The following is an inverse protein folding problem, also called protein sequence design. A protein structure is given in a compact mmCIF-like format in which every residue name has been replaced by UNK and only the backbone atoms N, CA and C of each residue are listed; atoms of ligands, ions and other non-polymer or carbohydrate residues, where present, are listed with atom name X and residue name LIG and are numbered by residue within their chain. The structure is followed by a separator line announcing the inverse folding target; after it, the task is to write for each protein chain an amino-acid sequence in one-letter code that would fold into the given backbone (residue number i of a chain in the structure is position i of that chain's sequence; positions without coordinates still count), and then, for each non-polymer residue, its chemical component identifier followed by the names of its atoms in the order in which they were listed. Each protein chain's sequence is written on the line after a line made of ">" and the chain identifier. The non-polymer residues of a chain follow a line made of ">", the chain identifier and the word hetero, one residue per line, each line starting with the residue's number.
data_IF_167345699800
#
_entry.id   IF_167345699800
#
_cell.length_a   1.000
_cell.length_b   1.000
_cell.length_c   1.000
_cell.angle_alpha   90.00
_cell.angle_beta   90.00
_cell.angle_gamma   90.00
#
_symmetry.space_group_name_H-M   'P 1'
#
loop_
_entity.id
_entity.type
_entity.pdbx_description
1 polymer ?
#
# COMPACT_ATOMS: atom_id res chain seq x y z
N UNK A 1 -61.79 -7.58 -9.28
CA UNK A 1 -60.57 -8.26 -8.77
C UNK A 1 -59.44 -7.27 -9.19
N UNK A 2 -58.16 -6.42 -8.66
CA UNK A 2 -57.46 -5.69 -8.76
C UNK A 2 -56.37 -6.56 -8.42
N UNK A 3 -55.41 -6.58 -9.68
CA UNK A 3 -54.25 -7.77 -9.38
C UNK A 3 -53.35 -6.68 -8.28
N UNK A 4 -52.98 -8.02 -7.45
CA UNK A 4 -52.13 -8.06 -6.41
C UNK A 4 -50.43 -7.31 -7.38
N UNK A 5 -50.16 -6.04 -6.38
CA UNK A 5 -48.65 -5.53 -6.64
C UNK A 5 -47.68 -6.97 -6.64
N UNK A 6 -46.51 -7.61 -7.65
CA UNK A 6 -45.71 -8.27 -8.06
C UNK A 6 -44.54 -7.65 -6.96
N UNK A 7 -44.54 -8.14 -5.79
CA UNK A 7 -43.00 -7.98 -4.77
C UNK A 7 -41.38 -8.05 -5.37
N UNK A 8 -40.99 -7.96 -5.83
CA UNK A 8 -39.67 -7.43 -6.55
C UNK A 8 -39.00 -8.50 -5.20
N UNK A 9 -38.37 -9.53 -6.10
CA UNK A 9 -37.59 -10.32 -5.08
C UNK A 9 -36.60 -9.04 -4.41
N UNK A 10 -35.98 -9.18 -2.92
CA UNK A 10 -35.26 -8.15 -2.67
C UNK A 10 -33.97 -8.74 -2.93
N UNK A 11 -33.09 -7.87 -3.75
CA UNK A 11 -31.71 -8.14 -3.92
C UNK A 11 -31.34 -8.36 -2.71
N UNK A 12 -30.02 -9.80 -2.71
CA UNK A 12 -29.38 -9.91 -1.86
C UNK A 12 -28.22 -8.93 -1.97
N UNK A 13 -27.87 -8.07 -1.05
CA UNK A 13 -26.63 -7.57 -0.58
C UNK A 13 -25.75 -8.97 -0.89
N UNK A 14 -25.02 -7.87 -1.31
CA UNK A 14 -23.81 -8.93 -2.04
C UNK A 14 -23.09 -9.38 -0.60
N UNK A 15 -22.50 -10.77 -0.64
CA UNK A 15 -22.41 -11.51 0.29
C UNK A 15 -20.52 -11.12 0.25
N UNK A 16 -19.98 -9.90 0.50
CA UNK A 16 -19.01 -9.40 0.63
C UNK A 16 -18.01 -10.62 1.81
N UNK A 17 -16.81 -10.84 1.76
CA UNK A 17 -15.92 -11.47 2.58
C UNK A 17 -15.81 -10.52 3.96
N UNK A 18 -14.99 -11.00 5.00
CA UNK A 18 -14.26 -11.03 6.11
C UNK A 18 -14.01 -9.43 5.50
N UNK A 19 -13.71 -8.62 6.85
CA UNK A 19 -13.43 -7.31 6.82
C UNK A 19 -11.34 -7.71 6.44
N UNK A 20 -10.91 -7.00 5.79
CA UNK A 20 -9.55 -6.90 5.54
C UNK A 20 -8.73 -6.00 5.75
N UNK A 21 -7.26 -5.80 6.10
CA UNK A 21 -6.60 -5.15 6.54
C UNK A 21 -6.12 -4.43 5.01
N UNK A 22 -5.83 -3.01 4.93
CA UNK A 22 -5.19 -2.53 3.76
C UNK A 22 -4.36 -1.28 4.15
N UNK A 23 -3.02 -1.72 3.17
CA UNK A 23 -1.63 -1.01 3.50
C UNK A 23 -1.74 -0.25 2.43
N UNK A 24 -1.08 0.66 2.28
CA UNK A 24 -0.81 1.79 1.40
C UNK A 24 0.42 2.18 1.44
N UNK A 25 1.16 2.56 0.36
CA UNK A 25 2.63 2.49 0.57
C UNK A 25 3.24 3.92 -0.70
N UNK A 26 3.54 4.80 -0.13
CA UNK A 26 3.91 6.27 -1.27
C UNK A 26 5.34 6.35 -1.07
N UNK A 27 5.49 7.13 -1.80
CA UNK A 27 7.40 7.37 -1.72
C UNK A 27 7.98 7.86 -2.95
N UNK A 28 8.99 8.16 -2.84
CA UNK A 28 9.45 8.65 -4.49
C UNK A 28 9.96 7.56 -5.43
N UNK A 29 10.18 7.72 -6.59
CA UNK A 29 10.56 6.73 -7.63
C UNK A 29 12.10 6.04 -7.32
N UNK A 30 12.12 4.83 -7.32
CA UNK A 30 13.65 4.01 -6.95
C UNK A 30 13.58 4.31 -4.92
N UNK A 31 12.68 4.43 -4.07
CA UNK A 31 12.84 4.63 -2.51
C UNK A 31 12.65 3.29 -2.01
N UNK A 32 12.62 2.02 -3.51
CA UNK A 32 12.42 0.93 -2.72
C UNK A 32 11.11 -0.06 -2.26
N UNK A 33 9.99 1.01 -2.90
CA UNK A 33 8.63 0.81 -2.16
C UNK A 33 8.41 -1.08 -2.78
N UNK A 34 8.61 -1.11 -3.97
CA UNK A 34 8.03 -2.49 -4.61
C UNK A 34 8.68 -3.60 -3.86
N UNK A 35 10.59 -3.02 -3.92
CA UNK A 35 11.19 -4.29 -3.11
C UNK A 35 10.69 -4.97 -1.47
N UNK A 36 10.72 -3.63 -0.86
CA UNK A 36 9.64 -3.86 0.32
C UNK A 36 8.75 -3.99 0.47
N UNK A 37 7.93 -3.68 0.16
CA UNK A 37 6.45 -4.96 -0.02
C UNK A 37 6.68 -6.07 -0.62
N UNK A 38 7.77 -6.34 -1.84
CA UNK A 38 7.69 -7.99 -2.11
C UNK A 38 8.40 -8.59 -1.71
N UNK A 39 9.43 -8.51 -0.14
CA UNK A 39 9.94 -8.83 0.68
C UNK A 39 8.35 -8.95 2.12
N UNK A 40 7.88 -7.85 2.63
CA UNK A 40 6.90 -8.15 3.56
C UNK A 40 5.56 -8.77 2.90
N UNK A 41 5.34 -8.93 1.65
CA UNK A 41 4.32 -9.61 1.02
C UNK A 41 4.15 -11.62 1.43
N UNK A 42 5.92 -11.60 0.53
CA UNK A 42 6.68 -12.84 1.63
C UNK A 42 6.69 -13.38 2.65
N UNK A 43 6.73 -12.78 3.91
CA UNK A 43 7.02 -12.95 5.36
C UNK A 43 5.67 -13.18 5.45
N UNK A 44 4.37 -12.21 4.84
CA UNK A 44 2.91 -12.19 5.39
C UNK A 44 2.33 -13.65 5.01
N UNK A 45 2.83 -14.28 3.29
CA UNK A 45 2.51 -15.72 2.94
C UNK A 45 2.51 -16.64 3.40
N UNK A 46 4.26 -16.39 4.13
CA UNK A 46 5.02 -17.70 4.90
C UNK A 46 4.21 -17.74 6.17
N UNK A 47 3.70 -16.82 6.82
CA UNK A 47 2.76 -16.91 8.08
C UNK A 47 0.97 -17.51 8.12
N UNK A 48 1.52 -17.12 6.92
CA UNK A 48 -0.65 -18.19 6.10
C UNK A 48 -1.27 -16.82 5.41
N UNK A 49 -1.21 -15.81 5.78
CA UNK A 49 -2.09 -14.68 5.28
C UNK A 49 -2.00 -14.58 4.03
N UNK A 50 -3.34 -14.20 3.37
CA UNK A 50 -3.10 -14.45 2.05
C UNK A 50 -3.54 -12.96 1.48
N UNK A 51 -2.27 -12.17 1.08
CA UNK A 51 -2.28 -11.15 0.78
C UNK A 51 -2.04 -10.63 -0.78
N UNK A 52 -3.02 -10.13 -1.28
CA UNK A 52 -3.27 -9.62 -2.56
C UNK A 52 -2.05 -8.11 -2.51
N UNK A 53 -2.06 -7.71 -3.56
CA UNK A 53 -1.34 -6.77 -4.43
C UNK A 53 -1.82 -6.03 -5.59
N UNK A 54 -1.64 -4.59 -5.19
CA UNK A 54 -2.10 -3.96 -6.64
C UNK A 54 -1.09 -2.99 -7.06
N UNK A 55 -0.56 -3.40 -7.97
CA UNK A 55 1.04 -1.95 -8.05
C UNK A 55 0.33 -1.50 -8.95
N UNK A 56 0.88 0.08 -9.03
CA UNK A 56 -0.02 1.08 -9.72
C UNK A 56 1.48 2.06 -10.84
N UNK A 57 2.23 1.14 -10.96
CA UNK A 57 3.64 1.44 -11.61
C UNK A 57 3.71 1.21 -13.11
N UNK A 58 3.18 1.72 -14.49
CA UNK A 58 3.49 0.85 -15.63
C UNK A 58 5.07 1.23 -15.50
N UNK A 59 5.82 0.72 -15.97
CA UNK A 59 6.55 0.18 -17.07
C UNK A 59 8.19 0.30 -17.29
N UNK A 60 8.41 0.12 -15.61
CA UNK A 60 10.50 -0.48 -14.92
C UNK A 60 10.58 -1.32 -14.53
N UNK A 61 10.08 -2.27 -13.81
CA UNK A 61 10.03 -3.53 -13.19
C UNK A 61 8.72 -4.51 -13.47
N UNK A 62 9.20 -5.32 -14.57
CA UNK A 62 8.14 -6.22 -15.10
C UNK A 62 7.82 -7.23 -13.55
N UNK A 63 7.59 -7.01 -12.69
CA UNK A 63 7.48 -7.83 -11.47
C UNK A 63 6.77 -9.49 -12.07
N UNK A 64 7.63 -10.31 -12.43
CA UNK A 64 7.29 -11.46 -13.09
C UNK A 64 6.16 -12.47 -12.34
N UNK A 65 5.05 -12.22 -12.63
CA UNK A 65 3.81 -12.82 -12.02
C UNK A 65 3.73 -14.25 -11.69
N UNK A 66 4.60 -14.87 -12.51
CA UNK A 66 5.03 -15.95 -12.25
C UNK A 66 5.56 -16.52 -11.00
N UNK A 67 6.94 -15.78 -10.74
CA UNK A 67 7.58 -15.86 -9.46
C UNK A 67 7.21 -15.80 -8.10
N UNK A 68 5.51 -14.66 -8.25
CA UNK A 68 4.86 -14.04 -7.22
C UNK A 68 3.77 -15.19 -6.85
N UNK A 69 3.25 -15.75 -8.46
CA UNK A 69 1.84 -16.21 -8.04
C UNK A 69 3.16 -18.36 -7.62
N UNK A 70 3.87 -18.64 -7.94
CA UNK A 70 4.58 -19.38 -7.29
C UNK A 70 4.50 -19.36 -5.73
N UNK A 71 4.99 -18.41 -5.37
CA UNK A 71 5.20 -18.11 -3.72
C UNK A 71 3.92 -17.90 -2.52
N UNK A 72 2.92 -18.00 -3.30
CA UNK A 72 1.24 -17.95 -3.13
C UNK A 72 0.65 -16.62 -3.01
N UNK A 73 1.49 -15.37 -3.85
CA UNK A 73 1.03 -14.00 -3.86
C UNK A 73 0.14 -13.54 -4.99
N UNK A 74 -1.09 -12.98 -5.11
CA UNK A 74 -1.94 -12.63 -6.08
C UNK A 74 -1.60 -11.00 -5.92
N UNK A 75 -0.91 -11.06 -7.41
CA UNK A 75 -0.66 -9.88 -7.82
C UNK A 75 -1.59 -9.59 -9.31
N UNK A 76 -2.07 -7.70 -8.73
CA UNK A 76 -2.91 -7.72 -9.76
C UNK A 76 -2.08 -5.81 -10.41
N UNK A 77 -2.22 -5.90 -11.64
CA UNK A 77 -1.22 -4.65 -11.99
C UNK A 77 -2.97 -4.04 -12.38
N UNK A 78 -2.63 -3.02 -12.35
CA UNK A 78 -3.12 -1.66 -13.04
C UNK A 78 -3.18 -1.05 -14.07
N UNK A 79 -3.24 -1.69 -15.12
CA UNK A 79 -2.62 -1.24 -16.41
C UNK A 79 -3.95 0.13 -17.08
N UNK A 80 -3.27 1.17 -16.21
CA UNK A 80 -4.53 2.51 -16.59
C UNK A 80 -3.74 3.59 -17.86
N UNK A 81 -4.34 3.49 -19.21
CA UNK A 81 -3.66 4.05 -20.53
C UNK A 81 -4.65 5.69 -19.71
N UNK A 82 -4.05 6.30 -19.82
CA UNK A 82 -4.03 7.74 -19.73
C UNK A 82 -4.64 8.63 -18.02
N UNK A 83 -3.27 9.04 -17.70
CA UNK A 83 -3.06 9.80 -16.81
C UNK A 83 -3.70 10.40 -15.43
N UNK A 84 -4.73 10.82 -15.71
CA UNK A 84 -4.84 12.12 -14.76
C UNK A 84 -6.35 12.16 -14.08
N UNK A 85 -7.18 11.43 -14.63
CA UNK A 85 -8.44 11.34 -13.88
C UNK A 85 -8.93 9.91 -13.08
N UNK A 86 -7.78 8.77 -14.74
CA UNK A 86 -8.98 7.39 -14.07
C UNK A 86 -8.00 6.46 -13.10
N UNK A 87 -6.91 6.74 -12.59
CA UNK A 87 -7.01 6.26 -11.73
C UNK A 87 -7.23 5.79 -10.46
N UNK A 88 -7.86 7.04 -10.08
CA UNK A 88 -8.62 6.55 -8.66
C UNK A 88 -10.02 5.21 -9.34
N UNK A 89 -10.28 5.69 -9.80
CA UNK A 89 -11.94 4.95 -10.71
C UNK A 89 -11.11 3.27 -10.55
N UNK A 90 -9.71 3.09 -11.47
CA UNK A 90 -9.85 1.64 -12.34
C UNK A 90 -9.19 1.32 -10.49
N UNK A 91 -8.49 2.15 -9.48
CA UNK A 91 -8.09 1.63 -8.37
C UNK A 91 -8.74 0.66 -7.81
N UNK A 92 -10.20 1.12 -7.28
CA UNK A 92 -11.75 1.20 -6.84
C UNK A 92 -12.15 0.05 -7.80
N UNK A 93 -12.37 0.15 -8.43
CA UNK A 93 -12.86 -1.36 -9.14
C UNK A 93 -11.86 -2.60 -9.69
N UNK A 94 -10.74 -2.28 -9.55
CA UNK A 94 -9.54 -3.89 -9.33
C UNK A 94 -9.58 -4.12 -7.83
N UNK A 95 -9.77 -2.81 -7.48
CA UNK A 95 -9.46 -3.77 -5.63
C UNK A 95 -11.30 -4.63 -5.31
N UNK A 96 -12.04 -4.14 -5.75
CA UNK A 96 -13.59 -4.75 -5.37
C UNK A 96 -13.36 -5.99 -6.56
N UNK A 97 -12.89 -5.84 -7.33
CA UNK A 97 -12.79 -7.27 -8.32
C UNK A 97 -11.94 -8.35 -7.46
N UNK A 98 -10.55 -7.94 -6.79
CA UNK A 98 -9.62 -8.36 -5.96
C UNK A 98 -11.02 -9.02 -5.01
N UNK A 99 -10.96 -8.35 -3.82
CA UNK A 99 -12.20 -8.53 -2.98
C UNK A 99 -13.00 -9.93 -3.32
N UNK A 100 -13.28 -9.46 -4.21
CA UNK A 100 -14.96 -10.76 -4.59
C UNK A 100 -14.35 -12.04 -5.02
N UNK A 101 -13.04 -11.57 -5.95
CA UNK A 101 -12.56 -13.08 -6.47
C UNK A 101 -11.66 -14.18 -5.51
N UNK A 102 -10.89 -13.19 -4.97
CA UNK A 102 -9.49 -13.88 -4.11
C UNK A 102 -9.87 -13.88 -2.50
N UNK A 103 -10.68 -12.89 -2.15
CA UNK A 103 -10.90 -12.71 -0.66
C UNK A 103 -10.16 -12.81 0.27
N UNK A 104 -8.93 -11.91 -0.45
CA UNK A 104 -7.63 -11.54 0.90
C UNK A 104 -7.75 -10.89 2.33
N UNK A 105 -6.84 -11.68 3.14
CA UNK A 105 -6.87 -10.69 4.57
C UNK A 105 -6.14 -9.57 4.40
N UNK A 106 -5.09 -9.55 3.35
CA UNK A 106 -4.52 -8.00 3.10
C UNK A 106 -4.50 -7.69 2.14
N UNK A 107 -4.68 -6.23 2.00
CA UNK A 107 -4.53 -5.82 0.61
C UNK A 107 -3.60 -4.54 0.58
N UNK A 108 -2.35 -4.49 -0.23
CA UNK A 108 -1.10 -3.87 -0.45
C UNK A 108 -1.47 -3.12 -1.24
N UNK A 109 -1.60 -1.98 -1.48
CA UNK A 109 -1.29 -0.98 -2.48
C UNK A 109 -0.29 0.02 -2.75
N UNK A 110 0.91 -0.06 -4.03
CA UNK A 110 1.69 0.61 -4.29
C UNK A 110 1.37 1.84 -5.04
N UNK A 111 1.32 2.81 -4.11
CA UNK A 111 1.74 3.92 -5.23
C UNK A 111 2.35 4.51 -6.23
N UNK A 112 2.02 5.03 -7.32
CA UNK A 112 3.13 5.45 -8.55
C UNK A 112 4.21 6.86 -7.34
N UNK A 113 5.17 6.51 -8.25
CA UNK A 113 6.46 7.61 -7.37
C UNK A 113 5.93 8.94 -7.00
N UNK A 114 4.88 9.20 -7.89
CA UNK A 114 4.27 10.80 -7.86
C UNK A 114 3.08 10.72 -7.28
N UNK A 115 2.38 9.58 -6.80
CA UNK A 115 0.81 9.79 -5.82
C UNK A 115 1.36 10.04 -4.12
N UNK A 116 0.27 10.73 -3.57
CA UNK A 116 0.04 10.91 -2.57
C UNK A 116 -0.86 9.98 -1.76
N UNK A 117 -0.24 10.06 -0.27
CA UNK A 117 -1.92 9.18 0.66
C UNK A 117 -2.96 10.01 0.63
N UNK A 118 -2.98 11.35 0.36
CA UNK A 118 -4.59 11.93 0.43
C UNK A 118 -5.17 11.49 -0.80
N UNK A 119 -4.32 11.62 -1.79
CA UNK A 119 -4.94 11.20 -3.60
C UNK A 119 -5.17 9.58 -3.60
N UNK A 120 -4.61 8.90 -2.87
CA UNK A 120 -5.37 7.09 -2.23
C UNK A 120 -6.51 6.98 -1.17
N UNK A 121 -6.38 7.81 -0.13
CA UNK A 121 -7.59 8.11 0.40
C UNK A 121 -8.86 8.61 -0.07
N UNK A 122 -8.56 9.52 -0.78
CA UNK A 122 -9.65 10.25 -1.45
C UNK A 122 -10.64 9.33 -2.88
N UNK A 123 -9.62 8.23 -3.91
CA UNK A 123 -10.15 6.97 -4.45
C UNK A 123 -10.59 6.22 -3.47
N UNK A 124 -10.12 5.91 -2.46
CA UNK A 124 -10.81 4.46 -1.63
C UNK A 124 -12.25 5.52 -0.99
N UNK A 125 -12.25 6.68 -1.10
CA UNK A 125 -13.51 6.68 -0.42
C UNK A 125 -14.73 7.08 -1.09
N UNK A 126 -14.68 6.09 -2.76
CA UNK A 126 -15.85 5.22 -3.48
C UNK A 126 -15.65 3.81 -3.32
N UNK A 127 -14.85 3.61 -2.55
CA UNK A 127 -14.34 1.92 -2.55
C UNK A 127 -16.76 1.38 -1.82
N UNK A 128 -17.11 0.52 -2.87
CA UNK A 128 -18.44 -0.04 -2.13
C UNK A 128 -18.55 -1.30 -1.97
N UNK A 129 -17.17 -2.27 -1.49
CA UNK A 129 -16.96 -3.52 -0.89
C UNK A 129 -17.21 -2.86 0.45
N UNK A 130 -16.72 -4.80 1.19
CA UNK A 130 -16.92 -4.56 2.59
C UNK A 130 -15.97 -3.72 2.97
N UNK A 131 -16.11 -3.04 4.42
CA UNK A 131 -15.51 -2.05 5.40
C UNK A 131 -13.88 -2.93 5.12
N UNK A 132 -12.39 -2.03 5.47
CA UNK A 132 -11.88 -2.42 5.78
C UNK A 132 -11.26 -2.45 7.52
N UNK A 133 -10.95 -3.85 8.16
CA UNK A 133 -10.45 -3.54 9.36
C UNK A 133 -9.69 -2.80 10.05
N UNK A 134 -8.49 -2.84 9.19
CA UNK A 134 -7.84 -1.34 9.28
C UNK A 134 -6.89 -0.81 8.08
N UNK A 135 -7.11 -0.02 8.17
CA UNK A 135 -6.48 1.06 6.26
C UNK A 135 -4.55 1.50 7.72
N UNK A 136 -3.74 1.47 6.62
CA UNK A 136 -2.36 2.20 7.21
C UNK A 136 -1.73 3.01 6.15
N UNK A 137 -1.48 3.86 6.04
CA UNK A 137 -0.47 4.42 5.26
C UNK A 137 1.04 4.92 5.65
N UNK A 138 1.63 4.49 4.61
CA UNK A 138 3.13 4.03 4.91
C UNK A 138 3.73 5.08 4.25
N UNK A 139 5.05 5.92 4.33
CA UNK A 139 5.53 6.83 3.45
C UNK A 139 7.54 5.47 3.34
N UNK A 140 7.47 5.93 2.22
CA UNK A 140 9.09 5.06 2.25
C UNK A 140 10.25 6.54 1.92
N UNK A 141 10.85 6.26 2.57
CA UNK A 141 12.16 7.45 2.02
C UNK A 141 13.57 6.24 1.97
N UNK A 142 14.26 6.98 1.16
CA UNK A 142 15.82 6.39 0.30
C UNK A 142 16.58 7.22 1.15
N UNK A 143 17.35 7.04 2.60
CA UNK A 143 18.79 7.68 2.42
C UNK A 143 19.17 8.15 1.99
N UNK A 144 20.43 7.29 1.04
CA UNK A 144 20.98 7.26 0.08
C UNK A 144 20.70 8.76 -1.09
N UNK A 145 19.36 8.83 -1.09
CA UNK A 145 19.23 9.67 -2.35
C UNK A 145 18.18 11.06 -2.07
N UNK A 146 18.03 11.08 -0.74
CA UNK A 146 17.09 11.72 0.25
C UNK A 146 17.35 13.68 0.24
N UNK A 147 19.24 13.96 0.21
CA UNK A 147 19.55 14.99 0.51
C UNK A 147 19.32 15.77 -0.85
N UNK A 148 19.76 15.16 -2.21
CA UNK A 148 19.44 15.45 -3.70
C UNK A 148 18.24 15.92 -4.10
N UNK A 149 16.98 14.73 -3.19
CA UNK A 149 15.80 15.36 -3.64
C UNK A 149 15.11 16.14 -2.99
N UNK A 150 15.08 16.61 -1.45
CA UNK A 150 15.02 17.45 -1.20
C UNK A 150 14.99 18.60 -1.94
N UNK A 151 16.34 19.35 -2.39
CA UNK A 151 17.08 20.31 -2.99
C UNK A 151 16.38 20.52 -3.91
N UNK A 152 15.39 19.69 -4.73
CA UNK A 152 14.71 19.98 -5.89
C UNK A 152 13.08 19.51 -5.98
N UNK A 153 12.82 18.58 -4.64
CA UNK A 153 11.69 17.84 -4.90
C UNK A 153 11.01 18.24 -3.93
N UNK A 154 10.98 18.79 -2.57
CA UNK A 154 10.70 19.32 -1.71
C UNK A 154 9.20 19.10 -1.14
N UNK A 155 8.35 20.07 -2.30
CA UNK A 155 6.63 20.01 -1.96
C UNK A 155 6.37 18.49 -2.43
N UNK A 156 7.05 17.32 -3.04
CA UNK A 156 6.54 15.70 -3.47
C UNK A 156 7.12 15.26 -2.36
N UNK A 157 7.97 15.49 -1.49
CA UNK A 157 8.28 14.62 -1.02
C UNK A 157 7.47 14.56 0.35
N UNK A 158 7.15 16.18 0.56
CA UNK A 158 6.33 16.33 1.87
C UNK A 158 4.76 15.90 1.14
N UNK A 159 4.24 16.30 0.32
CA UNK A 159 3.30 15.82 0.48
C UNK A 159 2.61 13.75 0.15
N UNK A 160 4.02 13.26 -0.04
CA UNK A 160 4.23 11.87 -0.07
C UNK A 160 4.20 11.38 1.40
N UNK A 161 4.59 12.44 2.35
CA UNK A 161 4.81 11.56 3.66
C UNK A 161 4.38 12.56 4.78
N UNK A 162 3.51 13.25 4.53
CA UNK A 162 2.63 14.30 5.77
C UNK A 162 2.15 13.80 6.53
N UNK A 163 1.16 13.08 5.74
CA UNK A 163 -0.20 12.66 6.15
C UNK A 163 -0.12 11.17 6.35
N UNK A 164 1.31 10.34 6.28
CA UNK A 164 0.96 8.79 6.41
C UNK A 164 1.17 8.59 8.02
N UNK A 165 0.59 7.05 8.11
CA UNK A 165 0.90 6.46 9.78
C UNK A 165 2.01 6.12 10.32
N UNK A 166 2.73 5.78 9.31
CA UNK A 166 4.19 4.75 9.34
C UNK A 166 5.33 5.71 8.84
N UNK A 167 6.25 6.08 8.89
CA UNK A 167 7.67 6.04 7.92
C UNK A 167 8.64 5.54 7.87
N UNK A 168 9.08 4.51 7.00
CA UNK A 168 10.41 3.52 6.69
C UNK A 168 11.19 4.19 6.34
N UNK A 169 12.24 4.58 6.57
CA UNK A 169 13.99 4.50 6.02
C UNK A 169 13.96 3.21 5.54
N UNK A 170 14.67 3.10 4.25
CA UNK A 170 14.56 1.66 3.76
C UNK A 170 16.03 1.94 3.03
N UNK A 171 17.09 0.55 2.68
CA UNK A 171 17.89 0.69 2.32
C UNK A 171 19.15 1.45 3.22
N UNK A 172 18.99 0.71 4.45
CA UNK A 172 19.92 1.22 5.74
C UNK A 172 21.06 0.27 5.25
N UNK A 173 21.42 -0.78 4.98
CA UNK A 173 22.35 -1.73 4.49
C UNK A 173 23.17 -0.79 3.46
N UNK A 174 22.88 0.27 2.74
CA UNK A 174 23.39 0.09 1.35
C UNK A 174 23.58 1.97 2.18
N UNK A 175 23.25 2.86 3.14
CA UNK A 175 23.40 4.54 2.87
C UNK A 175 24.36 4.17 4.68
N UNK A 176 25.15 5.36 4.86
CA UNK A 176 25.88 5.35 6.14
C UNK A 176 24.97 5.71 7.17
N UNK A 177 25.57 6.14 8.37
CA UNK A 177 25.15 6.21 9.74
C UNK A 177 24.40 7.73 9.45
N UNK A 178 25.43 8.82 9.23
CA UNK A 178 24.96 10.30 8.42
C UNK A 178 23.72 10.42 7.73
N UNK A 179 23.45 9.78 6.73
CA UNK A 179 22.61 9.52 5.50
C UNK A 179 20.96 8.84 6.71
N UNK A 180 21.45 7.81 7.32
CA UNK A 180 20.57 7.14 8.14
C UNK A 180 19.43 8.44 8.69
N UNK A 181 20.61 9.47 10.02
CA UNK A 181 20.19 9.86 10.76
C UNK A 181 19.70 11.67 10.21
N UNK A 182 20.18 12.11 9.06
CA UNK A 182 19.15 12.74 8.11
C UNK A 182 18.33 12.50 8.31
N UNK A 183 17.65 11.61 7.07
CA UNK A 183 16.28 10.81 6.71
C UNK A 183 15.38 10.68 7.58
N UNK A 184 15.71 10.28 9.01
CA UNK A 184 15.63 10.30 10.25
C UNK A 184 15.19 11.60 10.43
N UNK A 185 15.73 12.83 10.94
CA UNK A 185 15.70 13.97 11.36
C UNK A 185 14.63 14.92 9.91
N UNK A 186 14.52 14.47 9.04
CA UNK A 186 13.80 14.81 8.02
C UNK A 186 11.94 14.56 8.09
N UNK A 187 12.12 13.13 8.33
CA UNK A 187 10.88 12.33 8.71
C UNK A 187 10.08 12.93 9.72
N UNK A 188 10.89 12.99 11.01
CA UNK A 188 10.34 13.61 11.93
C UNK A 188 10.19 15.06 12.01
N UNK A 189 10.54 15.38 11.21
CA UNK A 189 10.22 17.13 10.88
C UNK A 189 8.86 17.46 9.95
N UNK A 190 8.87 16.64 9.11
CA UNK A 190 7.77 16.53 7.91
C UNK A 190 6.26 16.00 8.69
N UNK A 191 6.57 14.71 9.33
CA UNK A 191 5.73 14.31 10.14
C UNK A 191 5.52 13.59 11.44
N UNK A 192 5.60 14.77 12.49
CA UNK A 192 6.40 14.43 13.67
C UNK A 192 5.00 13.37 14.53
N UNK A 193 3.89 13.31 13.71
CA UNK A 193 2.94 11.78 14.48
C UNK A 193 2.72 10.85 14.08
N UNK A 194 3.94 10.31 12.59
CA UNK A 194 4.04 9.41 12.29
C UNK A 194 5.18 8.55 12.90
N UNK A 195 4.38 7.06 13.30
CA UNK A 195 5.71 5.93 13.67
C UNK A 195 7.14 6.37 12.69
N UNK A 196 8.39 6.11 13.01
CA UNK A 196 9.49 6.14 12.45
C UNK A 196 10.27 4.48 12.28
N UNK A 197 10.24 3.88 11.61
CA UNK A 197 11.24 2.56 11.85
C UNK A 197 12.23 3.00 10.41
N UNK A 198 13.61 2.41 10.54
CA UNK A 198 14.35 1.75 9.91
C UNK A 198 14.86 0.50 9.27
N UNK A 199 14.65 0.31 8.44
CA UNK A 199 15.38 -0.75 7.64
C UNK A 199 16.29 -1.66 6.61
N UNK A 200 16.31 -2.64 6.72
CA UNK A 200 16.60 -3.23 5.07
C UNK A 200 15.56 -4.06 4.37
N UNK A 201 14.82 -4.29 3.49
CA UNK A 201 14.55 -4.97 2.36
C UNK A 201 15.27 -6.43 2.66
N UNK A 202 16.45 -6.27 2.61
CA UNK A 202 17.29 -7.78 2.61
C UNK A 202 17.41 -8.39 4.53
N UNK A 203 16.56 -7.65 5.65
CA UNK A 203 16.87 -7.82 6.93
C UNK A 203 16.09 -8.67 7.26
N UNK A 204 15.81 -10.17 7.43
CA UNK A 204 14.78 -10.87 7.95
C UNK A 204 14.37 -10.84 8.70
N UNK A 205 14.96 -10.10 10.12
CA UNK A 205 14.31 -9.99 11.62
C UNK A 205 13.61 -8.53 11.34
N UNK A 206 13.81 -7.37 10.70
CA UNK A 206 13.32 -6.43 10.88
C UNK A 206 12.07 -6.58 9.72
N UNK A 207 12.10 -7.33 8.93
CA UNK A 207 11.09 -7.96 7.96
C UNK A 207 9.96 -8.51 8.63
N UNK A 208 10.47 -9.44 9.60
CA UNK A 208 9.53 -10.09 10.31
C UNK A 208 8.90 -9.26 11.20
N UNK A 209 9.44 -8.32 12.24
CA UNK A 209 8.86 -7.65 13.05
C UNK A 209 7.82 -6.60 12.29
N UNK A 210 8.01 -6.00 10.93
CA UNK A 210 7.38 -5.35 10.41
C UNK A 210 5.74 -6.23 10.33
N UNK A 211 5.70 -6.99 9.57
CA UNK A 211 5.11 -7.95 9.53
C UNK A 211 4.20 -8.52 10.50
N UNK A 212 4.15 -8.44 11.75
CA UNK A 212 4.29 -8.84 13.08
C UNK A 212 3.60 -7.35 13.24
N UNK A 213 3.59 -6.52 12.58
CA UNK A 213 3.00 -4.92 13.58
C UNK A 213 1.59 -4.91 12.66
N UNK A 214 2.11 -4.96 11.04
CA UNK A 214 0.50 -4.97 10.50
C UNK A 214 -0.19 -6.19 10.44
N UNK A 215 0.26 -6.94 11.09
CA UNK A 215 -0.82 -8.32 11.00
C UNK A 215 -1.65 -8.70 12.49
N UNK A 216 -1.26 -7.41 13.35
CA UNK A 216 -2.09 -7.19 14.40
C UNK A 216 -3.45 -7.07 13.95
N UNK A 217 -5.06 -7.37 14.02
CA UNK A 217 -5.98 -6.71 14.06
C UNK A 217 -5.84 -5.22 14.65
N UNK A 218 -6.50 -4.40 13.21
CA UNK A 218 -6.28 -3.35 14.18
C UNK A 218 -7.09 -2.94 15.21
N UNK A 219 -7.00 -2.12 16.31
CA UNK A 219 -7.63 -1.26 17.61
C UNK A 219 -8.75 -0.91 16.95
N UNK A 220 -10.31 -1.07 16.83
CA UNK A 220 -11.06 -0.62 16.53
C UNK A 220 -11.33 0.35 18.03
N UNK A 221 -11.41 1.96 17.53
CA UNK A 221 -11.45 2.93 17.73
C UNK A 221 -13.33 3.46 17.66
#
# INVERSE_FOLDING_TARGET
>A
MTPAPLRRPASRAPQWPDPMDLLSFSGFLGSGKTTLILALAKELAARGHRTAFIVNEVGEVGVDQRILRDDGLEVYEITSGCICCQMGVDLVKTLEALVREERPQNVIIEASGVATPDGIADSLSYYGGPPFASTRSIGVLDPTRLEALIEVMTPLIESQIAGVDEIIVTKTDLATGAEVAQARSVAERLNPKAALRTLSATDPVALADLARSLAKPGRTS
#
